data_IF_042790447957
#
_entry.id   IF_042790447957
#
_cell.length_a   1.000
_cell.length_b   1.000
_cell.length_c   1.000
_cell.angle_alpha   90.00
_cell.angle_beta   90.00
_cell.angle_gamma   90.00
#
_symmetry.space_group_name_H-M   'P 1'
#
loop_
_entity.id
_entity.type
_entity.pdbx_description
1 polymer ?
#
# COMPACT_ATOMS: atom_id res chain seq x y z
N UNK A 1 -34.04 43.09 -27.85
CA UNK A 1 -33.84 43.04 -26.67
C UNK A 1 -32.85 41.81 -26.61
N UNK A 2 -31.30 41.43 -27.11
CA UNK A 2 -30.25 41.93 -26.01
C UNK A 2 -29.98 40.19 -25.43
N UNK A 3 -29.12 39.41 -25.81
CA UNK A 3 -27.57 39.05 -25.92
C UNK A 3 -27.55 39.20 -24.35
N UNK A 4 -27.30 37.84 -23.74
CA UNK A 4 -25.98 37.56 -22.82
C UNK A 4 -25.89 36.14 -22.34
N UNK A 5 -24.76 35.35 -21.84
CA UNK A 5 -23.38 35.67 -22.45
C UNK A 5 -22.41 34.16 -21.75
N UNK A 6 -21.94 33.47 -22.91
CA UNK A 6 -20.34 33.01 -22.35
C UNK A 6 -20.16 32.22 -20.80
N UNK A 7 -20.05 31.02 -21.37
CA UNK A 7 -19.29 29.95 -20.62
C UNK A 7 -18.11 31.00 -19.86
N UNK A 8 -17.38 30.56 -18.98
CA UNK A 8 -16.46 31.37 -18.11
C UNK A 8 -15.31 30.71 -18.42
N UNK A 9 -14.22 31.39 -19.15
CA UNK A 9 -13.08 31.06 -19.36
C UNK A 9 -11.93 30.76 -18.28
N UNK A 10 -10.86 29.64 -18.00
CA UNK A 10 -10.18 30.00 -17.35
C UNK A 10 -9.63 31.66 -17.10
N UNK A 11 -9.84 30.95 -15.19
CA UNK A 11 -9.35 32.21 -14.36
C UNK A 11 -8.01 32.06 -14.00
N UNK A 12 -7.65 32.65 -14.38
CA UNK A 12 -5.80 33.77 -14.36
C UNK A 12 -5.84 33.04 -12.95
N UNK A 13 -4.35 32.35 -12.43
CA UNK A 13 -4.19 32.55 -11.14
C UNK A 13 -2.80 33.42 -10.67
N UNK A 14 -3.70 35.14 -10.84
CA UNK A 14 -2.78 35.91 -10.19
C UNK A 14 -3.85 35.92 -8.71
N UNK A 15 -2.85 35.52 -8.02
CA UNK A 15 -2.89 35.36 -6.40
C UNK A 15 -1.80 34.47 -5.39
N UNK A 16 -1.09 35.78 -4.98
CA UNK A 16 -0.17 35.84 -4.01
C UNK A 16 0.44 34.44 -3.72
N UNK A 17 1.95 34.11 -4.15
CA UNK A 17 2.87 33.27 -3.58
C UNK A 17 3.03 34.01 -2.44
N UNK A 18 2.81 33.99 -1.20
CA UNK A 18 3.45 34.49 0.08
C UNK A 18 2.66 33.54 1.03
N UNK A 19 3.42 33.10 1.82
CA UNK A 19 2.84 31.92 3.37
C UNK A 19 2.54 30.62 2.42
N UNK A 20 3.77 29.87 2.63
CA UNK A 20 3.87 28.67 3.34
C UNK A 20 5.18 28.10 2.62
N UNK A 21 6.40 28.84 3.69
CA UNK A 21 7.97 28.28 3.39
C UNK A 21 8.45 26.99 4.14
N UNK A 22 7.65 25.79 3.95
CA UNK A 22 7.92 25.02 5.13
C UNK A 22 7.20 23.50 4.39
N UNK A 23 6.97 23.48 3.02
CA UNK A 23 6.29 22.25 2.46
C UNK A 23 7.20 22.54 1.08
N UNK A 24 7.78 21.05 0.59
CA UNK A 24 8.51 21.46 -0.67
C UNK A 24 7.24 21.12 -1.88
N UNK A 25 7.74 22.13 -2.99
CA UNK A 25 6.48 22.35 -3.47
C UNK A 25 6.35 20.88 -4.61
N UNK A 26 5.03 20.21 -3.82
CA UNK A 26 4.70 18.69 -4.66
C UNK A 26 4.19 19.01 -5.64
N UNK A 27 5.05 18.15 -6.24
CA UNK A 27 4.61 18.12 -7.83
C UNK A 27 3.16 17.34 -7.58
N UNK A 28 2.11 17.89 -8.30
CA UNK A 28 0.86 16.91 -8.21
C UNK A 28 0.64 16.61 -9.82
N UNK A 29 0.02 15.90 -10.12
CA UNK A 29 -0.31 15.55 -11.25
C UNK A 29 -1.00 16.87 -12.01
N UNK A 30 -2.65 17.16 -11.06
CA UNK A 30 -3.37 18.50 -11.37
C UNK A 30 -2.13 19.40 -11.50
N UNK A 31 -1.11 20.17 -11.04
CA UNK A 31 0.09 21.05 -11.58
C UNK A 31 0.59 21.07 -12.66
N UNK A 32 0.93 19.40 -12.87
CA UNK A 32 2.06 19.27 -13.75
C UNK A 32 0.74 19.18 -15.06
N UNK A 33 -0.60 18.91 -15.52
CA UNK A 33 -1.59 18.63 -16.62
C UNK A 33 -1.94 20.76 -16.64
N UNK A 34 -1.96 21.50 -15.48
CA UNK A 34 -2.02 22.96 -15.60
C UNK A 34 -1.02 23.95 -15.80
N UNK A 35 0.02 23.85 -15.69
CA UNK A 35 1.12 24.92 -15.35
C UNK A 35 2.45 24.30 -15.98
N UNK A 36 2.56 23.14 -17.06
CA UNK A 36 3.61 23.10 -17.64
C UNK A 36 4.98 23.92 -17.95
N UNK A 37 4.67 25.15 -18.12
CA UNK A 37 5.85 25.99 -18.40
C UNK A 37 6.28 26.61 -17.25
N UNK A 38 5.77 26.23 -15.96
CA UNK A 38 6.38 26.87 -14.82
C UNK A 38 6.83 25.70 -14.06
N UNK A 39 6.60 24.70 -14.16
CA UNK A 39 6.40 23.56 -12.94
C UNK A 39 8.12 23.18 -13.13
N UNK A 40 8.61 22.84 -12.59
CA UNK A 40 10.08 22.32 -12.05
C UNK A 40 10.52 20.99 -11.74
N UNK A 41 10.60 20.01 -12.55
CA UNK A 41 10.86 18.41 -11.57
C UNK A 41 11.90 18.63 -10.37
N UNK A 42 11.55 18.60 -9.18
CA UNK A 42 12.87 18.11 -8.03
C UNK A 42 14.08 17.19 -8.26
N UNK A 43 13.88 16.34 -9.15
CA UNK A 43 14.61 15.35 -9.41
C UNK A 43 15.64 16.15 -10.68
N UNK A 44 15.63 16.53 -11.73
CA UNK A 44 15.82 16.70 -12.13
C UNK A 44 16.24 18.06 -12.86
N UNK A 45 15.60 19.44 -11.56
CA UNK A 45 15.68 20.69 -11.96
C UNK A 45 15.33 21.42 -13.46
N UNK A 46 15.10 20.48 -14.48
CA UNK A 46 14.44 20.73 -15.67
C UNK A 46 13.02 20.77 -15.38
N UNK A 47 12.84 21.62 -16.57
CA UNK A 47 11.05 21.50 -17.07
C UNK A 47 10.21 20.07 -17.13
N UNK A 48 8.40 20.30 -16.57
CA UNK A 48 8.34 18.49 -16.77
C UNK A 48 8.52 18.48 -18.43
N UNK A 49 8.77 17.26 -18.81
CA UNK A 49 8.51 16.67 -20.43
C UNK A 49 7.69 15.62 -21.03
N UNK A 50 7.24 14.78 -19.27
CA UNK A 50 6.00 14.19 -19.65
C UNK A 50 4.77 14.13 -18.56
N UNK A 51 3.52 13.85 -19.11
CA UNK A 51 2.24 13.63 -18.25
C UNK A 51 1.20 12.68 -19.29
N UNK A 52 0.16 12.48 -18.04
CA UNK A 52 -1.36 12.02 -19.03
C UNK A 52 -1.48 12.46 -20.49
N UNK A 53 -1.62 12.03 -21.46
CA UNK A 53 -2.88 12.23 -21.90
C UNK A 53 -4.35 11.96 -22.20
N UNK A 54 -5.13 12.59 -22.83
CA UNK A 54 -6.51 12.21 -23.51
C UNK A 54 -6.27 10.79 -23.02
N UNK A 55 -8.09 10.43 -21.98
CA UNK A 55 -7.84 8.92 -21.39
C UNK A 55 -6.93 8.50 -20.97
N UNK A 56 -5.99 8.31 -20.46
CA UNK A 56 -5.01 7.60 -19.73
C UNK A 56 -5.12 7.70 -18.48
N UNK A 57 -5.08 7.02 -17.91
CA UNK A 57 -5.64 6.73 -16.06
C UNK A 57 -4.38 6.36 -15.40
N UNK A 58 -4.09 6.19 -14.21
CA UNK A 58 -3.05 5.76 -13.10
C UNK A 58 -2.89 4.26 -14.05
N UNK A 59 -4.41 3.55 -13.68
CA UNK A 59 -4.13 1.92 -13.90
C UNK A 59 -3.33 1.63 -15.38
N UNK A 60 -4.52 2.63 -16.26
CA UNK A 60 -3.89 2.36 -17.70
C UNK A 60 -2.14 2.60 -17.77
N UNK A 61 -1.72 3.38 -17.39
CA UNK A 61 0.14 3.46 -17.52
C UNK A 61 0.33 2.41 -16.81
N UNK A 62 0.39 2.37 -15.60
CA UNK A 62 1.76 2.01 -14.96
C UNK A 62 0.98 0.50 -14.45
N UNK A 63 -0.53 -0.52 -15.06
CA UNK A 63 -0.87 -1.27 -14.96
C UNK A 63 -0.50 -1.88 -14.28
N UNK A 64 0.76 -3.49 -14.06
CA UNK A 64 0.63 -4.51 -13.26
C UNK A 64 0.96 -3.71 -11.97
N UNK A 65 2.07 -2.95 -12.15
CA UNK A 65 2.42 -2.16 -10.68
C UNK A 65 1.71 -1.12 -10.17
N UNK A 66 0.48 -0.63 -10.76
CA UNK A 66 -0.06 0.85 -10.41
C UNK A 66 -0.83 0.59 -8.95
N UNK A 67 -1.37 -0.68 -8.51
CA UNK A 67 -1.68 -0.88 -7.43
C UNK A 67 -0.79 -1.03 -6.13
N UNK A 68 0.36 -2.07 -6.29
CA UNK A 68 1.17 -2.05 -5.06
C UNK A 68 2.19 -0.67 -5.01
N UNK A 69 2.73 0.33 -5.95
CA UNK A 69 3.35 1.08 -6.25
C UNK A 69 2.79 2.21 -5.09
N UNK A 70 1.15 2.41 -5.89
CA UNK A 70 0.44 3.43 -4.51
C UNK A 70 0.10 3.01 -3.40
N UNK A 71 0.11 2.24 -2.85
CA UNK A 71 -0.09 1.46 -1.67
C UNK A 71 1.48 1.80 -1.05
N UNK A 72 2.27 1.38 -1.73
CA UNK A 72 3.88 1.95 -1.37
C UNK A 72 3.77 3.32 -0.86
N UNK A 73 3.34 4.15 -2.00
CA UNK A 73 3.42 5.64 -1.37
C UNK A 73 2.71 6.11 -0.25
N UNK A 74 1.74 5.35 0.00
CA UNK A 74 0.67 5.66 1.11
C UNK A 74 1.26 5.31 2.10
N UNK A 75 1.54 3.94 2.17
CA UNK A 75 2.28 3.55 3.89
C UNK A 75 3.54 4.30 3.98
N UNK A 76 4.42 4.99 2.67
CA UNK A 76 5.75 5.75 3.34
C UNK A 76 4.90 7.55 4.05
N UNK A 77 3.67 7.53 3.05
CA UNK A 77 3.16 8.92 3.46
C UNK A 77 2.99 8.92 5.40
N UNK A 78 2.22 7.49 5.51
CA UNK A 78 1.90 7.01 6.87
C UNK A 78 2.92 7.24 7.73
N UNK A 79 4.30 6.15 7.49
CA UNK A 79 5.40 6.65 8.31
C UNK A 79 6.14 7.67 7.94
N UNK A 80 6.03 8.41 7.24
CA UNK A 80 6.65 9.86 7.59
C UNK A 80 6.21 10.83 8.22
N UNK A 81 4.43 11.00 7.72
CA UNK A 81 3.40 12.03 8.86
C UNK A 81 3.52 11.60 9.71
N UNK A 82 4.12 9.96 10.36
CA UNK A 82 3.62 9.82 11.88
C UNK A 82 4.32 10.44 12.63
N UNK A 83 5.52 11.00 12.35
CA UNK A 83 6.70 11.76 12.76
C UNK A 83 6.10 12.76 13.36
N UNK A 84 5.49 13.11 12.66
CA UNK A 84 4.84 14.73 13.52
C UNK A 84 3.87 14.80 14.22
N UNK A 85 4.52 15.45 15.68
CA UNK A 85 3.68 15.70 16.91
C UNK A 85 2.17 16.31 16.54
N UNK A 86 2.28 17.04 15.85
CA UNK A 86 0.68 17.49 15.70
C UNK A 86 -0.09 16.52 14.99
N UNK A 87 0.47 15.62 14.02
CA UNK A 87 -0.58 14.66 13.88
C UNK A 87 -0.89 14.00 15.03
N UNK A 88 0.30 12.94 15.64
CA UNK A 88 0.03 12.38 16.81
C UNK A 88 -1.20 13.09 17.88
N UNK A 89 -0.91 14.18 18.17
CA UNK A 89 -1.84 15.03 19.28
C UNK A 89 -3.59 14.79 18.28
N UNK A 90 -3.59 14.75 17.67
CA UNK A 90 -5.31 14.70 17.06
C UNK A 90 -5.42 13.02 17.47
N UNK A 91 -4.52 12.18 17.73
CA UNK A 91 -4.69 11.11 18.24
C UNK A 91 -4.81 10.92 19.57
N UNK A 92 -4.57 12.20 20.26
CA UNK A 92 -4.46 12.13 22.24
C UNK A 92 -3.58 11.01 22.62
N UNK A 93 -2.10 11.12 21.17
CA UNK A 93 -1.00 10.71 21.60
C UNK A 93 0.36 11.74 22.24
N UNK A 94 0.65 11.31 22.92
CA UNK A 94 1.69 12.58 23.95
C UNK A 94 2.92 11.60 24.76
N UNK A 95 3.98 12.50 24.14
CA UNK A 95 4.99 12.16 25.64
C UNK A 95 5.96 10.73 24.91
N UNK A 96 5.95 9.89 26.12
CA UNK A 96 6.74 8.27 25.52
C UNK A 96 5.44 7.28 24.74
N UNK A 97 4.11 7.80 25.03
CA UNK A 97 3.38 6.94 24.46
C UNK A 97 3.56 7.10 23.04
N UNK A 98 3.82 8.58 22.38
CA UNK A 98 3.72 8.83 21.36
C UNK A 98 5.10 8.43 20.24
N UNK A 99 6.01 8.49 21.43
CA UNK A 99 7.39 7.92 20.68
C UNK A 99 7.19 6.02 20.73
N UNK A 100 5.94 5.71 21.48
CA UNK A 100 6.08 4.16 21.33
C UNK A 100 5.13 3.31 20.10
N UNK A 101 4.32 4.53 19.95
CA UNK A 101 3.35 4.28 19.10
C UNK A 101 4.16 4.69 17.53
N UNK A 102 5.11 5.53 17.55
CA UNK A 102 6.00 5.75 16.28
C UNK A 102 6.81 4.37 16.19
N UNK A 103 7.57 4.02 16.96
CA UNK A 103 8.60 3.24 16.95
C UNK A 103 7.71 1.67 16.74
N UNK A 104 6.65 1.21 17.34
CA UNK A 104 5.62 0.37 17.06
C UNK A 104 5.17 0.27 15.69
N UNK A 105 5.14 1.65 15.46
CA UNK A 105 4.56 1.42 13.40
C UNK A 105 5.54 1.52 12.86
N UNK A 106 7.15 1.83 13.02
CA UNK A 106 7.70 1.36 12.24
C UNK A 106 8.37 0.03 12.34
N UNK A 107 8.30 -0.45 13.49
CA UNK A 107 8.83 -2.27 13.66
C UNK A 107 7.73 -3.02 13.23
N UNK A 108 6.53 -2.77 13.16
CA UNK A 108 5.66 -3.05 12.35
C UNK A 108 5.36 -3.35 10.65
N UNK A 109 6.11 -2.27 10.15
CA UNK A 109 6.65 -1.97 8.85
C UNK A 109 7.60 -3.23 8.40
N UNK A 110 8.40 -2.99 8.93
CA UNK A 110 9.61 -3.86 8.70
C UNK A 110 9.76 -5.18 8.80
N UNK A 111 8.87 -5.69 9.88
CA UNK A 111 8.16 -7.09 9.84
C UNK A 111 7.32 -7.13 9.01
N UNK A 112 6.49 -6.25 8.30
CA UNK A 112 5.68 -6.87 8.00
C UNK A 112 5.85 -6.73 5.81
N UNK A 113 7.27 -6.27 5.98
CA UNK A 113 7.89 -6.25 5.00
C UNK A 113 8.92 -7.84 4.72
N UNK A 114 9.22 -8.55 5.84
CA UNK A 114 9.74 -9.71 6.14
C UNK A 114 8.64 -10.96 5.86
N UNK A 115 7.66 -10.75 6.66
CA UNK A 115 6.74 -11.67 6.20
C UNK A 115 5.86 -11.46 5.05
N UNK A 116 6.16 -10.36 4.10
CA UNK A 116 5.31 -10.32 2.76
C UNK A 116 6.07 -11.28 1.85
N UNK A 117 7.19 -11.80 2.25
CA UNK A 117 7.73 -13.11 1.49
C UNK A 117 6.98 -14.00 1.45
N UNK A 118 6.02 -14.26 1.97
CA UNK A 118 5.17 -15.52 1.65
C UNK A 118 4.63 -15.53 0.62
N UNK A 119 4.19 -14.50 -0.08
CA UNK A 119 3.04 -13.49 -1.18
C UNK A 119 4.08 -13.35 -2.55
N UNK A 120 5.38 -13.86 -2.46
CA UNK A 120 6.16 -14.29 -3.66
C UNK A 120 5.88 -15.73 -4.41
N UNK A 121 6.14 -15.35 -5.98
CA UNK A 121 6.18 -16.82 -6.33
C UNK A 121 7.23 -16.81 -6.68
N UNK A 122 8.71 -17.51 -6.67
CA UNK A 122 9.75 -17.56 -6.97
C UNK A 122 10.03 -17.95 -8.13
N UNK A 123 8.79 -19.24 -8.97
CA UNK A 123 8.98 -19.49 -10.31
C UNK A 123 8.48 -18.87 -11.45
N UNK A 124 7.56 -17.86 -11.08
CA UNK A 124 7.30 -17.03 -11.93
C UNK A 124 7.83 -15.21 -11.51
N UNK A 125 8.38 -15.12 -10.41
CA UNK A 125 9.03 -13.86 -10.16
C UNK A 125 7.60 -12.82 -9.82
N UNK A 126 7.05 -13.31 -9.81
CA UNK A 126 5.87 -12.24 -9.42
C UNK A 126 5.22 -12.35 -8.41
N UNK A 127 4.92 -11.45 -7.50
CA UNK A 127 4.05 -10.77 -5.86
C UNK A 127 2.93 -11.33 -6.29
N UNK A 128 2.29 -11.89 -5.45
CA UNK A 128 0.32 -11.95 -5.44
C UNK A 128 -0.29 -11.33 -4.62
N UNK A 129 0.17 -10.07 -3.78
CA UNK A 129 -0.37 -8.90 -3.05
C UNK A 129 0.36 -7.74 -2.97
N UNK A 130 -0.28 -6.40 -3.76
CA UNK A 130 0.15 -5.55 -3.95
C UNK A 130 0.57 -4.90 -2.51
N UNK A 131 -0.41 -4.80 -1.21
CA UNK A 131 0.55 -4.02 0.34
C UNK A 131 1.87 -4.71 0.63
N UNK A 132 1.55 -6.10 0.88
CA UNK A 132 2.97 -7.12 0.78
C UNK A 132 3.98 -6.79 -0.17
N UNK A 133 4.17 -6.60 -1.16
CA UNK A 133 5.20 -6.32 -2.47
C UNK A 133 5.60 -4.82 -1.43
N UNK A 134 4.37 -3.47 -1.69
CA UNK A 134 4.68 -2.38 -1.17
C UNK A 134 5.54 -2.17 0.04
N UNK A 135 5.42 -2.93 1.14
CA UNK A 135 5.83 -3.42 2.48
C UNK A 135 7.09 -3.78 2.39
N UNK A 136 7.44 -4.68 1.50
CA UNK A 136 8.79 -5.15 1.42
C UNK A 136 9.35 -4.30 0.67
N UNK A 137 9.51 -3.86 -0.47
CA UNK A 137 9.68 -2.45 -1.22
C UNK A 137 10.18 -1.41 0.02
N UNK A 138 9.28 -1.10 1.03
CA UNK A 138 9.90 -0.09 1.80
C UNK A 138 10.83 -0.67 2.99
N UNK A 139 10.62 -1.61 3.27
CA UNK A 139 11.65 -2.40 3.93
C UNK A 139 13.04 -2.29 3.48
N UNK A 140 13.19 -2.67 2.05
CA UNK A 140 14.76 -2.71 1.21
C UNK A 140 14.81 -0.96 1.25
N UNK A 141 14.59 -0.30 1.15
CA UNK A 141 14.74 1.35 1.20
C UNK A 141 15.66 1.48 2.36
N UNK A 142 14.76 0.73 3.39
CA UNK A 142 14.81 1.30 5.07
C UNK A 142 16.53 0.59 4.91
N UNK A 143 16.62 -0.60 4.45
CA UNK A 143 17.70 -1.76 4.34
C UNK A 143 18.66 -0.52 3.81
N UNK A 144 18.49 0.16 2.56
CA UNK A 144 19.52 0.52 2.14
C UNK A 144 19.93 1.76 2.28
N UNK A 145 19.07 2.65 3.00
CA UNK A 145 19.81 3.44 3.82
C UNK A 145 20.92 3.26 4.91
N UNK A 146 21.16 2.02 5.20
CA UNK A 146 22.07 1.39 6.15
C UNK A 146 22.13 2.03 7.52
N UNK A 147 23.37 2.58 7.98
CA UNK A 147 23.68 3.07 9.31
C UNK A 147 23.39 2.14 10.00
N UNK A 148 22.82 1.04 10.14
CA UNK A 148 22.63 -0.05 11.13
C UNK A 148 20.92 0.72 11.87
N UNK A 149 20.24 0.97 11.04
CA UNK A 149 18.58 1.52 11.02
C UNK A 149 17.96 0.11 11.19
N UNK A 150 17.97 -0.33 10.05
CA UNK A 150 16.99 -2.02 9.97
C UNK A 150 18.55 -3.00 9.57
N UNK A 151 18.12 -4.52 10.53
CA UNK A 151 19.09 -5.66 10.34
C UNK A 151 18.08 -6.35 10.61
N UNK A 152 18.30 -7.39 9.35
CA UNK A 152 18.15 -8.75 9.19
C UNK A 152 19.37 -9.57 9.56
N UNK A 153 18.80 -10.61 10.26
CA UNK A 153 19.71 -11.95 10.53
C UNK A 153 18.86 -13.14 10.59
N UNK A 154 19.53 -14.01 9.65
CA UNK A 154 19.55 -15.57 10.02
C UNK A 154 19.39 -16.08 11.62
N UNK A 155 18.44 -17.15 12.44
CA UNK A 155 18.62 -17.34 13.59
C UNK A 155 18.48 -18.61 13.52
N UNK A 156 18.13 -19.15 15.05
CA UNK A 156 17.42 -20.70 15.15
C UNK A 156 16.76 -20.50 16.01
N UNK A 157 14.96 -20.89 16.22
CA UNK A 157 14.24 -21.03 17.55
C UNK A 157 14.55 -21.55 18.45
N UNK A 158 13.44 -21.49 19.91
CA UNK A 158 14.23 -22.60 20.41
C UNK A 158 13.84 -24.28 20.45
N UNK A 159 13.01 -24.05 19.41
CA UNK A 159 12.81 -25.44 18.68
C UNK A 159 13.52 -26.29 17.94
N UNK A 160 15.12 -25.22 17.64
CA UNK A 160 15.84 -25.79 16.68
C UNK A 160 15.63 -25.93 15.32
N UNK A 161 14.56 -25.28 15.24
CA UNK A 161 14.09 -24.86 13.63
C UNK A 161 14.80 -23.47 12.99
N UNK A 162 15.11 -23.57 12.00
CA UNK A 162 15.56 -22.08 11.48
C UNK A 162 14.44 -20.88 11.82
N UNK A 163 14.84 -19.49 12.04
CA UNK A 163 14.15 -18.57 12.62
C UNK A 163 15.04 -17.16 12.15
N UNK A 164 13.97 -16.22 12.38
CA UNK A 164 14.61 -14.82 11.68
C UNK A 164 14.42 -13.53 12.63
N UNK A 165 15.50 -13.11 12.95
CA UNK A 165 15.63 -11.56 14.16
C UNK A 165 15.79 -10.50 12.83
N UNK A 166 14.58 -9.40 12.93
CA UNK A 166 14.63 -8.13 12.75
C UNK A 166 14.92 -7.48 13.78
N UNK A 167 15.88 -6.35 13.83
CA UNK A 167 15.87 -5.40 14.64
C UNK A 167 15.75 -3.98 13.87
N UNK A 168 15.30 -2.85 14.24
CA UNK A 168 14.72 -1.62 14.67
C UNK A 168 15.79 -0.96 15.49
N UNK A 169 16.27 0.23 14.86
CA UNK A 169 17.53 1.41 15.72
C UNK A 169 16.16 2.51 16.15
N UNK A 170 15.05 2.76 16.93
CA UNK A 170 14.29 3.87 17.35
C UNK A 170 15.42 4.98 17.46
N UNK A 171 16.68 5.15 17.46
CA UNK A 171 17.13 6.43 17.69
C UNK A 171 17.79 6.87 16.10
N UNK A 172 17.26 6.00 15.73
CA UNK A 172 18.12 6.05 14.14
C UNK A 172 16.69 6.05 12.88
N UNK A 173 15.31 6.11 13.67
CA UNK A 173 14.32 6.41 12.56
C UNK A 173 14.24 8.12 12.14
N UNK A 174 14.67 9.00 13.17
CA UNK A 174 15.06 10.35 12.70
C UNK A 174 15.65 10.81 11.84
N UNK A 175 16.93 10.32 12.13
CA UNK A 175 18.29 11.07 11.74
C UNK A 175 18.57 9.96 10.03
N UNK A 176 18.27 9.12 10.14
CA UNK A 176 18.41 8.03 8.94
C UNK A 176 16.89 7.72 8.38
N UNK A 177 15.91 6.85 8.62
CA UNK A 177 14.74 6.69 8.27
C UNK A 177 14.14 7.61 7.50
N UNK A 178 13.72 8.82 8.16
CA UNK A 178 12.94 10.16 7.56
C UNK A 178 13.83 10.38 6.27
N UNK A 179 14.99 10.39 6.41
CA UNK A 179 15.48 11.18 4.85
C UNK A 179 15.11 10.31 4.07
N UNK A 180 15.63 8.91 4.17
CA UNK A 180 15.32 7.73 3.26
C UNK A 180 14.01 7.52 3.06
N UNK A 181 13.18 7.42 3.73
CA UNK A 181 11.53 7.62 3.18
C UNK A 181 11.00 8.98 2.08
N UNK A 182 11.41 10.38 3.13
CA UNK A 182 11.34 11.60 2.10
C UNK A 182 11.76 11.81 0.45
N UNK A 183 12.90 11.38 0.10
CA UNK A 183 14.12 10.97 -0.78
C UNK A 183 13.06 10.09 -1.73
N UNK A 184 12.50 8.60 -1.01
CA UNK A 184 12.07 7.75 -1.68
C UNK A 184 10.34 8.07 -2.32
N UNK A 185 9.85 8.94 -1.58
CA UNK A 185 8.67 9.59 -1.65
C UNK A 185 8.42 10.43 -2.49
N UNK A 186 9.62 11.11 -2.33
CA UNK A 186 9.91 12.07 -3.32
C UNK A 186 9.89 11.88 -4.71
N UNK A 187 10.45 10.73 -5.22
CA UNK A 187 10.68 9.79 -6.39
C UNK A 187 9.74 8.97 -6.84
N UNK A 188 9.01 8.38 -5.86
CA UNK A 188 7.68 7.97 -6.41
C UNK A 188 6.71 9.26 -6.62
N UNK A 189 6.19 9.88 -6.04
CA UNK A 189 5.53 11.04 -6.37
C UNK A 189 5.71 11.99 -7.81
N UNK A 190 6.92 12.15 -8.02
CA UNK A 190 7.26 12.44 -9.11
C UNK A 190 7.07 11.51 -10.50
N UNK A 191 7.76 10.68 -10.61
CA UNK A 191 7.75 9.06 -11.34
C UNK A 191 5.79 9.32 -11.83
N UNK A 192 4.83 9.27 -10.80
CA UNK A 192 3.67 9.09 -10.97
C UNK A 192 3.07 10.50 -11.38
N UNK A 193 3.74 11.85 -11.11
CA UNK A 193 2.51 12.48 -11.38
C UNK A 193 3.11 13.25 -13.02
N UNK A 194 4.85 12.45 -13.43
CA UNK A 194 4.83 12.82 -14.78
C UNK A 194 4.29 11.42 -15.54
N UNK A 195 3.89 11.04 -15.37
CA UNK A 195 3.58 9.71 -15.52
C UNK A 195 4.54 8.97 -16.32
N UNK A 196 5.57 8.87 -15.98
CA UNK A 196 7.31 8.34 -16.32
C UNK A 196 6.76 6.52 -16.11
N UNK A 197 6.34 5.83 -16.46
CA UNK A 197 6.42 4.54 -16.30
C UNK A 197 7.35 3.65 -16.42
N UNK A 198 8.31 4.63 -17.36
CA UNK A 198 9.66 3.75 -17.75
C UNK A 198 10.55 3.74 -15.76
N UNK A 199 10.75 5.11 -15.51
CA UNK A 199 11.06 5.48 -14.19
C UNK A 199 10.64 4.61 -12.84
N UNK A 200 9.29 4.59 -13.26
CA UNK A 200 8.65 4.04 -12.23
C UNK A 200 8.85 2.60 -12.14
N UNK A 201 9.05 1.92 -13.23
CA UNK A 201 8.95 0.45 -13.32
C UNK A 201 10.88 0.28 -12.39
N UNK A 202 11.76 0.92 -13.22
CA UNK A 202 12.98 0.73 -13.17
C UNK A 202 13.02 0.96 -11.17
N UNK A 203 12.30 2.20 -10.72
CA UNK A 203 12.59 2.28 -9.06
C UNK A 203 12.07 1.44 -8.27
N UNK A 204 11.07 0.83 -8.45
CA UNK A 204 10.31 -0.15 -8.02
C UNK A 204 10.41 -1.93 -8.57
N UNK A 205 10.47 -1.95 -9.44
CA UNK A 205 11.52 -3.48 -9.88
C UNK A 205 12.63 -3.60 -9.13
N UNK A 206 13.90 -2.23 -9.07
CA UNK A 206 14.57 -2.53 -8.54
C UNK A 206 14.83 -2.87 -6.80
N UNK A 207 13.97 -2.21 -6.04
CA UNK A 207 13.83 -2.09 -4.70
C UNK A 207 12.65 -3.76 -4.41
N UNK A 208 11.82 -4.16 -5.17
CA UNK A 208 11.25 -4.98 -5.35
C UNK A 208 11.58 -6.39 -5.67
N UNK A 209 12.74 -6.29 -6.01
CA UNK A 209 13.51 -7.55 -6.91
C UNK A 209 14.37 -8.69 -5.23
N UNK A 210 13.73 -9.94 -5.64
CA UNK A 210 13.99 -11.01 -4.62
C UNK A 210 15.34 -11.89 -4.95
N UNK A 211 16.41 -11.50 -4.46
CA UNK A 211 17.76 -12.06 -4.33
C UNK A 211 18.06 -12.53 -3.56
N UNK A 212 18.89 -13.83 -3.24
CA UNK A 212 19.34 -14.80 -2.68
C UNK A 212 21.16 -14.06 -2.39
N UNK A 213 21.28 -13.11 -2.78
CA UNK A 213 22.24 -12.60 -2.60
C UNK A 213 22.48 -11.48 -1.40
N UNK A 214 23.70 -11.10 -1.06
CA UNK A 214 23.92 -10.58 0.35
C UNK A 214 23.61 -10.91 1.53
N UNK A 215 23.99 -10.52 2.95
CA UNK A 215 23.47 -11.21 4.19
C UNK A 215 22.35 -11.25 4.24
N UNK A 216 21.16 -10.63 3.83
CA UNK A 216 19.44 -10.99 4.36
C UNK A 216 19.32 -12.30 3.33
N UNK A 217 19.94 -12.76 2.27
CA UNK A 217 19.11 -13.86 1.43
C UNK A 217 18.10 -13.88 1.49
N UNK A 218 17.05 -13.26 0.95
CA UNK A 218 15.48 -13.17 1.40
C UNK A 218 14.65 -14.14 1.01
N UNK A 219 15.44 -14.90 -0.29
CA UNK A 219 14.80 -16.45 -0.52
C UNK A 219 14.80 -17.63 0.37
N UNK A 220 15.96 -17.57 0.63
CA UNK A 220 16.39 -18.22 1.86
C UNK A 220 15.34 -17.87 3.41
N UNK A 221 14.98 -16.22 3.30
CA UNK A 221 14.47 -15.91 4.64
C UNK A 221 12.64 -16.09 4.50
N UNK A 222 12.95 -16.74 2.79
CA UNK A 222 11.42 -16.85 2.74
C UNK A 222 11.02 -18.47 2.98
N UNK A 223 11.46 -18.86 2.83
CA UNK A 223 11.48 -20.11 3.27
C UNK A 223 11.23 -20.43 4.91
N UNK A 224 11.98 -19.32 5.52
CA UNK A 224 11.56 -19.59 7.05
C UNK A 224 10.56 -18.95 7.34
N UNK A 225 10.06 -17.73 6.10
CA UNK A 225 8.44 -17.10 7.04
C UNK A 225 7.57 -18.15 6.77
N UNK A 226 7.49 -18.96 5.58
CA UNK A 226 6.53 -20.01 5.27
C UNK A 226 6.67 -21.39 6.01
N UNK A 227 7.80 -21.36 6.98
CA UNK A 227 8.00 -22.55 8.16
C UNK A 227 7.21 -22.16 8.99
N UNK A 228 7.67 -20.65 9.85
CA UNK A 228 6.82 -19.79 10.73
C UNK A 228 5.54 -19.51 10.34
N UNK A 229 4.70 -19.69 9.46
CA UNK A 229 3.72 -18.68 9.33
C UNK A 229 2.68 -19.83 9.75
N UNK A 230 1.38 -18.53 10.56
CA UNK A 230 0.64 -19.23 11.06
C UNK A 230 -0.80 -18.99 10.04
N UNK A 231 -2.06 -19.65 10.62
CA UNK A 231 -3.06 -19.61 9.68
C UNK A 231 -3.57 -18.26 9.51
N UNK A 232 -4.12 -17.84 8.39
CA UNK A 232 -4.95 -16.17 9.10
C UNK A 232 -6.13 -16.61 9.32
N UNK A 233 -6.45 -15.44 10.61
CA UNK A 233 -7.81 -15.90 10.92
C UNK A 233 -8.93 -15.20 10.03
N UNK A 234 -10.36 -16.15 10.66
CA UNK A 234 -11.07 -15.96 9.71
C UNK A 234 -12.29 -14.76 10.74
N UNK A 235 -12.92 -14.26 10.14
CA UNK A 235 -13.77 -13.46 10.90
C UNK A 235 -15.41 -13.64 10.24
N UNK A 236 -15.91 -13.79 11.75
CA UNK A 236 -17.40 -14.00 12.07
C UNK A 236 -17.88 -12.53 11.51
N UNK A 237 -18.97 -12.48 10.69
CA UNK A 237 -19.54 -11.35 10.44
C UNK A 237 -21.50 -11.20 11.18
N UNK A 238 -21.13 -10.08 12.05
CA UNK A 238 -23.11 -9.87 12.63
C UNK A 238 -23.98 -10.24 11.33
N UNK A 239 -25.10 -10.97 11.41
CA UNK A 239 -26.40 -10.40 10.54
C UNK A 239 -27.02 -9.09 11.69
N UNK A 240 -28.05 -8.65 10.38
CA UNK A 240 -29.16 -7.81 11.09
C UNK A 240 -30.49 -8.23 10.63
N UNK A 241 -31.28 -7.69 11.48
CA UNK A 241 -32.60 -8.50 11.30
C UNK A 241 -33.84 -7.61 11.40
N UNK A 242 -34.58 -7.49 10.89
CA UNK A 242 -36.07 -6.97 10.80
C UNK A 242 -37.21 -7.45 11.84
N UNK A 243 -37.68 -6.75 12.70
CA UNK A 243 -38.04 -7.32 13.65
C UNK A 243 -39.44 -6.53 13.80
N UNK A 244 -40.26 -6.16 12.87
CA UNK A 244 -41.32 -5.78 12.76
C UNK A 244 -40.84 -4.08 11.90
N UNK A 245 -40.66 -3.08 12.82
CA UNK A 245 -40.13 -1.79 12.69
C UNK A 245 -38.64 -1.74 13.48
N UNK A 246 -38.61 -2.50 14.15
CA UNK A 246 -36.74 -2.47 14.73
C UNK A 246 -36.07 -3.46 13.75
N UNK A 247 -34.48 -2.87 13.92
CA UNK A 247 -33.57 -3.76 13.37
C UNK A 247 -32.88 -4.11 14.85
N UNK A 248 -32.50 -5.66 15.00
CA UNK A 248 -31.94 -6.37 15.58
C UNK A 248 -30.67 -6.64 15.07
N UNK A 249 -29.27 -6.80 15.90
CA UNK A 249 -28.53 -7.30 15.78
C UNK A 249 -27.79 -8.73 16.32
N UNK A 250 -27.50 -9.66 15.29
CA UNK A 250 -27.30 -11.16 15.62
C UNK A 250 -25.88 -10.81 15.83
N UNK A 251 -25.35 -11.37 16.97
CA UNK A 251 -23.45 -11.86 16.87
C UNK A 251 -23.37 -13.86 17.25
N UNK A 252 -22.32 -13.74 16.06
CA UNK A 252 -22.01 -15.29 16.35
C UNK A 252 -21.03 -15.23 17.02
N UNK A 253 -20.60 -16.66 17.55
CA UNK A 253 -18.90 -16.72 17.79
C UNK A 253 -18.09 -17.23 17.10
N UNK A 254 -16.70 -16.58 17.82
CA UNK A 254 -15.68 -16.38 17.05
C UNK A 254 -14.98 -17.81 16.36
N UNK A 255 -15.78 -18.67 15.92
CA UNK A 255 -15.41 -19.79 15.97
C UNK A 255 -15.86 -20.62 14.67
N UNK A 256 -15.66 -21.98 13.87
CA UNK A 256 -15.87 -22.19 12.79
C UNK A 256 -17.45 -22.66 12.30
N UNK A 257 -17.66 -22.99 13.71
CA UNK A 257 -19.70 -23.02 13.49
C UNK A 257 -20.28 -21.99 13.44
N UNK A 258 -19.80 -21.07 14.40
CA UNK A 258 -20.59 -19.42 14.38
C UNK A 258 -20.32 -19.00 13.21
N UNK A 259 -19.05 -19.17 12.56
CA UNK A 259 -18.72 -18.50 11.30
C UNK A 259 -19.74 -19.19 9.95
N UNK A 260 -20.21 -20.49 10.22
CA UNK A 260 -21.01 -21.44 9.24
C UNK A 260 -22.43 -21.12 9.83
N UNK A 261 -23.11 -20.71 11.11
CA UNK A 261 -23.98 -20.34 11.27
C UNK A 261 -24.07 -18.80 10.55
N UNK A 262 -23.81 -17.86 10.72
CA UNK A 262 -23.93 -16.42 10.56
C UNK A 262 -24.20 -16.62 8.78
N UNK A 263 -23.57 -17.72 8.03
CA UNK A 263 -24.55 -17.74 7.00
C UNK A 263 -25.02 -18.12 6.66
N UNK A 264 -25.67 -19.49 7.24
CA UNK A 264 -26.88 -20.15 7.13
C UNK A 264 -28.05 -19.41 7.25
N UNK A 265 -27.93 -18.25 8.46
CA UNK A 265 -28.85 -17.20 8.95
C UNK A 265 -28.60 -15.99 7.88
N UNK A 266 -27.80 -15.87 6.92
CA UNK A 266 -27.60 -14.42 5.87
C UNK A 266 -28.76 -14.15 5.11
N UNK A 267 -29.26 -15.27 4.38
CA UNK A 267 -30.45 -14.90 3.58
C UNK A 267 -31.96 -15.94 3.83
N UNK A 268 -32.29 -15.72 4.78
CA UNK A 268 -33.85 -16.52 5.20
C UNK A 268 -34.77 -16.53 4.46
N UNK A 269 -35.05 -15.36 3.43
CA UNK A 269 -36.12 -15.42 2.70
C UNK A 269 -35.41 -16.19 1.60
N UNK A 270 -34.41 -16.43 0.48
CA UNK A 270 -34.33 -16.46 -0.62
C UNK A 270 -32.85 -16.97 -1.15
N UNK A 271 -32.27 -17.98 0.14
CA UNK A 271 -31.23 -18.87 0.18
C UNK A 271 -31.63 -20.04 -1.01
N UNK A 272 -32.34 -20.29 -1.13
CA UNK A 272 -32.69 -21.61 -2.62
C UNK A 272 -32.35 -21.08 -3.67
N UNK A 273 -32.96 -19.68 -4.01
CA UNK A 273 -33.10 -18.96 -5.13
C UNK A 273 -31.75 -18.22 -5.40
N UNK A 274 -30.85 -18.09 -4.43
CA UNK A 274 -29.63 -17.39 -5.25
C UNK A 274 -29.13 -18.62 -4.90
N UNK A 275 -28.67 -19.87 -4.57
CA UNK A 275 -28.09 -21.03 -4.58
C UNK A 275 -28.16 -21.62 -6.14
N UNK A 276 -29.67 -21.50 -6.87
CA UNK A 276 -30.03 -21.45 -7.96
C UNK A 276 -29.33 -20.78 -9.18
N UNK A 277 -29.45 -19.01 -8.97
CA UNK A 277 -29.18 -18.46 -9.96
C UNK A 277 -27.33 -18.40 -9.92
N UNK A 278 -26.59 -18.66 -8.77
CA UNK A 278 -25.12 -18.94 -8.65
C UNK A 278 -25.09 -20.16 -9.76
N UNK A 279 -25.66 -20.80 -9.36
CA UNK A 279 -24.97 -21.97 -10.55
C UNK A 279 -25.61 -21.84 -11.92
N UNK A 280 -26.35 -21.28 -12.81
CA UNK A 280 -26.91 -20.85 -13.63
C UNK A 280 -26.20 -20.21 -14.47
N UNK A 281 -25.59 -19.17 -13.67
CA UNK A 281 -24.35 -17.98 -13.92
C UNK A 281 -22.91 -18.85 -14.00
N UNK A 282 -22.95 -19.83 -13.22
CA UNK A 282 -21.71 -20.54 -13.15
C UNK A 282 -21.62 -21.25 -14.52
N UNK A 283 -22.99 -22.36 -15.23
CA UNK A 283 -23.23 -22.91 -16.31
C UNK A 283 -22.61 -22.18 -17.11
N UNK A 284 -23.52 -21.16 -17.30
CA UNK A 284 -23.65 -20.21 -18.55
C UNK A 284 -21.64 -19.80 -19.05
N UNK A 285 -21.23 -19.72 -18.35
CA UNK A 285 -20.00 -19.04 -18.29
C UNK A 285 -18.87 -20.36 -18.58
N UNK A 286 -19.83 -21.75 -17.98
CA UNK A 286 -18.41 -22.97 -17.91
C UNK A 286 -17.75 -22.91 -19.22
N UNK A 287 -18.19 -22.57 -20.82
CA UNK A 287 -17.13 -22.64 -21.63
C UNK A 287 -16.00 -22.38 -21.65
N UNK A 288 -16.07 -20.78 -21.25
CA UNK A 288 -14.71 -19.86 -21.30
C UNK A 288 -13.65 -20.49 -20.34
N UNK A 289 -13.91 -21.71 -19.43
CA UNK A 289 -12.71 -22.21 -18.94
C UNK A 289 -12.25 -23.98 -19.39
N UNK A 290 -13.39 -24.54 -20.23
CA UNK A 290 -12.98 -25.49 -21.18
C UNK A 290 -12.32 -25.40 -22.24
N UNK A 291 -11.11 -26.42 -21.67
CA UNK A 291 -9.79 -26.20 -22.40
C UNK A 291 -10.24 -27.16 -23.42
N UNK A 292 -9.94 -26.04 -24.86
CA UNK A 292 -9.77 -26.54 -26.00
C UNK A 292 -8.96 -27.90 -26.32
N UNK A 293 -9.64 -29.12 -26.05
CA UNK A 293 -8.39 -30.13 -25.91
C UNK A 293 -7.66 -30.17 -27.44
#
# INVERSE_FOLDING_TARGET
>A
MSQFSKVPRVTQCKGEVEQFSLVPKVLCVACVASCKEAVINPETGELIQSWYHGGETWDSKFSTIASSYEECRAECVGLYLCLNKDVLRIFELEGEDAEDVIYINWLNMVRAGLLGLEFYTPETGTWRQAHMQARFVILRVLLEAGEGLVSLQHTTGADGKPDALITLDRNKILPVGKPAIERFLRRLQVLKSTADVAGGRALYGGFSAMTNEGPERFLSLRDTVLLRKEARKMFVQANTRLEGEDVTLVQYEGTAAGLIRSFSERFPEDAELLERHLLELSDADAHFWASQG
#
